data_IF_760592048725
#
_entry.id   IF_760592048725
#
_cell.length_a   1.000
_cell.length_b   1.000
_cell.length_c   1.000
_cell.angle_alpha   90.00
_cell.angle_beta   90.00
_cell.angle_gamma   90.00
#
_symmetry.space_group_name_H-M   'P 1'
#
loop_
_entity.id
_entity.type
_entity.pdbx_description
1 polymer ?
#
# COMPACT_ATOMS: atom_id res chain seq x y z
N UNK A 1 -22.35 21.57 -2.42
CA UNK A 1 -21.51 21.39 -3.64
C UNK A 1 -22.17 20.15 -3.69
N UNK A 2 -21.39 19.37 -5.14
CA UNK A 2 -22.48 18.38 -5.63
C UNK A 2 -21.32 18.01 -6.03
N UNK A 3 -20.63 16.32 -5.97
CA UNK A 3 -19.70 16.08 -6.12
C UNK A 3 -20.29 14.79 -7.30
N UNK A 4 -19.30 14.42 -8.00
CA UNK A 4 -19.59 13.06 -9.11
C UNK A 4 -18.55 12.40 -8.90
N UNK A 5 -18.54 11.36 -8.94
CA UNK A 5 -17.58 10.06 -8.51
C UNK A 5 -17.74 9.36 -9.57
N UNK A 6 -16.62 9.16 -11.04
CA UNK A 6 -17.13 8.04 -11.73
C UNK A 6 -15.57 7.18 -11.70
N UNK A 7 -16.33 6.13 -11.16
CA UNK A 7 -15.35 4.74 -10.95
C UNK A 7 -14.06 4.56 -12.27
N UNK A 8 -13.03 4.88 -12.37
CA UNK A 8 -12.14 4.42 -13.13
C UNK A 8 -12.03 3.10 -13.17
N UNK A 9 -11.57 2.45 -13.88
CA UNK A 9 -11.30 0.74 -14.06
C UNK A 9 -9.80 0.90 -13.45
N UNK A 10 -9.98 0.81 -11.78
CA UNK A 10 -8.24 0.74 -11.09
C UNK A 10 -8.07 -0.62 -11.15
N UNK A 11 -6.98 -0.53 -11.94
CA UNK A 11 -5.90 -1.88 -11.72
C UNK A 11 -5.19 -1.64 -11.38
N UNK A 12 -5.87 -2.05 -9.55
CA UNK A 12 -5.14 -2.65 -8.35
C UNK A 12 -3.96 -3.86 -7.91
N UNK A 13 -3.16 -3.74 -7.96
CA UNK A 13 -2.58 -5.15 -7.29
C UNK A 13 -2.19 -5.10 -5.97
N UNK A 14 -3.10 -6.62 -5.83
CA UNK A 14 -3.13 -6.65 -4.16
C UNK A 14 -2.13 -7.79 -3.80
N UNK A 15 -1.12 -7.99 -2.85
CA UNK A 15 -0.46 -8.80 -2.32
C UNK A 15 -1.12 -9.22 -1.20
N UNK A 16 -1.18 -10.30 -0.67
CA UNK A 16 -1.92 -10.54 0.71
C UNK A 16 -0.36 -11.51 1.30
N UNK A 17 -0.42 -10.99 2.69
CA UNK A 17 1.04 -11.46 3.19
C UNK A 17 0.59 -12.94 4.38
N UNK A 18 1.37 -14.00 4.76
CA UNK A 18 1.02 -15.04 5.06
C UNK A 18 0.72 -14.47 6.69
N UNK A 19 0.95 -13.25 6.96
CA UNK A 19 0.69 -12.63 8.50
C UNK A 19 -1.02 -11.84 8.29
N UNK A 20 -1.67 -11.96 7.11
CA UNK A 20 -2.80 -12.02 6.95
C UNK A 20 -3.53 -10.13 6.96
N UNK A 21 -2.54 -9.50 6.57
CA UNK A 21 -2.53 -8.35 5.94
C UNK A 21 -1.80 -7.22 4.24
N UNK A 22 -2.52 -6.67 4.05
CA UNK A 22 -2.73 -6.63 2.73
C UNK A 22 -1.53 -5.40 2.10
N UNK A 23 -1.03 -5.59 1.17
CA UNK A 23 0.17 -4.64 0.34
C UNK A 23 -1.17 -4.28 -1.07
N UNK A 24 -1.38 -2.84 -1.15
CA UNK A 24 -2.18 -2.24 -2.28
C UNK A 24 -0.69 -1.49 -3.34
N UNK A 25 -0.84 -2.43 -4.57
CA UNK A 25 0.07 -1.65 -5.90
C UNK A 25 -0.57 -1.09 -7.09
N UNK A 26 0.20 -0.39 -7.68
CA UNK A 26 -0.40 -0.17 -8.90
C UNK A 26 0.84 -0.82 -9.83
N UNK A 27 -0.04 -1.14 -10.43
CA UNK A 27 0.85 -1.50 -12.11
C UNK A 27 1.61 -0.76 -12.93
N UNK A 28 1.00 0.36 -13.01
CA UNK A 28 1.57 0.86 -13.87
C UNK A 28 2.67 2.13 -13.30
N UNK A 29 3.19 1.59 -12.25
CA UNK A 29 4.58 2.30 -10.98
C UNK A 29 5.73 1.21 -11.39
N UNK A 30 6.69 1.87 -11.12
CA UNK A 30 7.95 1.28 -10.92
C UNK A 30 8.17 0.43 -10.09
N UNK A 31 8.09 -1.40 -10.37
CA UNK A 31 8.19 -2.22 -9.57
C UNK A 31 9.42 -1.87 -8.25
N UNK A 32 10.28 -1.53 -9.01
CA UNK A 32 12.07 -1.41 -8.30
C UNK A 32 11.69 -0.30 -7.19
N UNK A 33 11.00 0.96 -7.15
CA UNK A 33 10.57 1.92 -6.66
C UNK A 33 9.74 1.62 -5.43
N UNK A 34 8.73 1.26 -5.84
CA UNK A 34 7.69 0.83 -5.30
C UNK A 34 8.37 -0.68 -3.81
N UNK A 35 8.79 -1.47 -4.67
CA UNK A 35 9.51 -2.80 -3.54
C UNK A 35 10.80 -1.45 -2.62
N UNK A 36 11.57 -0.37 -2.96
CA UNK A 36 12.15 -0.09 -2.52
C UNK A 36 11.20 1.03 -0.92
N UNK A 37 10.05 1.38 -1.19
CA UNK A 37 9.71 2.07 -0.38
C UNK A 37 8.69 1.10 0.52
N UNK A 38 8.41 0.16 0.13
CA UNK A 38 7.91 -1.17 0.98
C UNK A 38 9.08 -1.35 2.26
N UNK A 39 10.03 -1.90 1.81
CA UNK A 39 11.71 -2.42 2.16
C UNK A 39 11.89 -1.05 3.72
N UNK A 40 11.80 0.55 3.14
CA UNK A 40 12.16 0.79 4.21
C UNK A 40 10.77 1.39 4.91
N UNK A 41 9.54 1.51 4.71
CA UNK A 41 8.25 1.79 5.37
C UNK A 41 8.35 0.53 7.26
N UNK A 42 8.81 -1.06 6.04
CA UNK A 42 8.82 -2.38 7.23
C UNK A 42 9.92 -2.14 8.37
N UNK A 43 10.74 -1.42 7.59
CA UNK A 43 12.21 -1.62 8.37
C UNK A 43 12.02 -0.50 9.39
N UNK A 44 12.06 0.61 8.98
CA UNK A 44 11.78 2.26 9.54
C UNK A 44 10.50 2.33 10.47
N UNK A 45 9.33 1.95 10.13
CA UNK A 45 8.05 2.58 11.02
C UNK A 45 7.62 1.25 11.59
N UNK A 46 7.31 -0.10 10.99
CA UNK A 46 6.26 -1.28 10.99
C UNK A 46 6.96 -1.90 11.77
N UNK A 47 8.58 -1.99 11.91
CA UNK A 47 9.40 -3.52 12.45
C UNK A 47 8.70 -3.99 13.51
N UNK A 48 8.16 -3.46 14.38
CA UNK A 48 7.72 -3.99 15.40
C UNK A 48 6.00 -3.75 15.99
N UNK A 49 5.78 -3.54 15.04
CA UNK A 49 3.96 -3.12 14.79
C UNK A 49 3.81 -3.67 14.13
N UNK A 50 4.22 -4.89 12.99
CA UNK A 50 3.82 -5.75 12.11
C UNK A 50 1.95 -6.43 12.26
N UNK A 51 2.35 -7.36 13.63
CA UNK A 51 1.04 -8.13 14.11
C UNK A 51 -0.25 -7.18 13.89
N UNK A 52 0.29 -5.59 14.22
CA UNK A 52 -1.23 -5.07 14.37
C UNK A 52 -1.35 -4.13 13.05
N UNK A 53 -0.53 -4.71 11.91
CA UNK A 53 -0.62 -3.81 10.54
C UNK A 53 -1.91 -4.48 9.78
N UNK A 54 -2.90 -3.77 8.97
CA UNK A 54 -4.04 -4.33 8.39
C UNK A 54 -3.86 -4.01 6.65
N UNK A 55 -3.23 -2.61 6.40
CA UNK A 55 -2.51 -2.59 5.00
C UNK A 55 -1.71 -1.75 4.84
N UNK A 56 -1.17 -1.69 3.46
CA UNK A 56 -0.23 -0.54 2.97
C UNK A 56 -0.52 -0.22 1.78
N UNK A 57 -0.74 0.88 1.40
CA UNK A 57 -1.43 1.42 -0.22
C UNK A 57 -0.18 2.18 -0.67
N UNK A 58 0.72 1.77 -1.40
CA UNK A 58 1.69 2.30 -2.35
C UNK A 58 1.51 2.89 -3.97
N UNK A 59 -0.17 2.79 -3.97
CA UNK A 59 -0.57 3.34 -4.62
C UNK A 59 -0.55 4.78 -5.09
N UNK A 60 0.01 5.35 -4.67
CA UNK A 60 0.24 7.00 -4.30
C UNK A 60 2.08 7.08 -4.74
N UNK A 61 2.04 7.86 -5.94
CA UNK A 61 3.84 8.03 -6.09
C UNK A 61 4.08 8.70 -4.95
N UNK A 62 5.04 7.99 -4.35
CA UNK A 62 5.90 9.38 -3.15
C UNK A 62 5.65 9.57 -1.73
N UNK A 63 4.30 8.50 -1.80
CA UNK A 63 3.83 8.41 -0.35
C UNK A 63 3.38 6.37 -0.51
N UNK A 64 3.70 6.76 1.09
CA UNK A 64 2.87 5.58 1.69
C UNK A 64 1.47 5.31 2.57
N UNK A 65 0.97 4.82 2.51
CA UNK A 65 -0.12 4.78 3.36
C UNK A 65 -0.46 3.65 4.28
N UNK A 66 -0.59 3.56 5.38
CA UNK A 66 -0.90 2.50 6.51
C UNK A 66 -2.00 2.53 7.42
N UNK A 67 -2.18 1.45 7.22
CA UNK A 67 -3.82 1.49 8.41
C UNK A 67 -3.23 0.33 9.49
N UNK A 68 -3.13 0.32 10.92
CA UNK A 68 -3.14 -0.32 12.11
C UNK A 68 -4.80 -0.99 11.99
N UNK A 69 -4.81 -2.20 12.57
CA UNK A 69 -5.63 -2.82 13.45
C UNK A 69 -6.17 -1.96 14.70
#
# INVERSE_FOLDING_TARGET
IKFKITPSANFNLEAITDRGWSIYLDQNQDPVLEANNLFTILNEVIKNKASNLEYIDLRIPSRVFYKMR
#
